data_IF_707245916484
#
_entry.id   IF_707245916484
#
_cell.length_a   1.000
_cell.length_b   1.000
_cell.length_c   1.000
_cell.angle_alpha   90.00
_cell.angle_beta   90.00
_cell.angle_gamma   90.00
#
_symmetry.space_group_name_H-M   'P 1'
#
loop_
_entity.id
_entity.type
_entity.pdbx_description
1 polymer ?
#
# COMPACT_ATOMS: atom_id res chain seq x y z
N UNK A 1 2.50 -13.33 2.64
CA UNK A 1 2.30 -11.40 2.65
C UNK A 1 3.52 -10.74 2.54
N UNK A 2 3.63 -10.46 1.16
CA UNK A 2 4.76 -9.60 1.25
C UNK A 2 4.18 -8.51 0.46
N UNK A 3 4.33 -7.05 1.03
CA UNK A 3 4.04 -5.78 0.32
C UNK A 3 5.68 -5.14 -0.54
N UNK A 4 5.15 -4.66 -1.31
CA UNK A 4 6.84 -4.19 -2.06
C UNK A 4 6.24 -2.63 -2.84
N UNK A 5 6.80 -1.81 -1.91
CA UNK A 5 7.09 -0.62 -2.55
C UNK A 5 8.37 -0.09 -4.06
N UNK A 6 7.32 -0.31 -4.88
CA UNK A 6 8.81 -0.77 -6.13
C UNK A 6 9.67 0.82 -6.51
N UNK A 7 10.96 0.35 -6.49
CA UNK A 7 12.20 1.47 -6.76
C UNK A 7 11.86 2.49 -4.82
N UNK A 8 11.37 1.82 -3.81
CA UNK A 8 11.85 2.63 -2.65
C UNK A 8 13.55 1.72 -2.17
N UNK A 9 13.76 2.42 -1.50
CA UNK A 9 15.53 2.30 -1.21
C UNK A 9 15.51 2.35 0.46
N UNK A 10 16.41 3.33 0.98
CA UNK A 10 16.83 2.92 2.07
C UNK A 10 15.71 3.38 3.40
N UNK A 11 14.94 4.29 3.16
CA UNK A 11 14.27 4.46 4.48
C UNK A 11 13.03 4.19 3.91
N UNK A 12 12.56 2.66 3.37
CA UNK A 12 11.01 2.66 3.24
C UNK A 12 10.14 2.15 4.06
N UNK A 13 8.90 3.22 4.15
CA UNK A 13 8.12 3.22 5.17
C UNK A 13 8.24 3.95 6.14
N UNK A 14 9.27 4.44 6.72
CA UNK A 14 9.93 5.49 7.48
C UNK A 14 8.84 6.52 8.60
N UNK A 15 8.31 6.42 9.41
CA UNK A 15 7.12 7.27 9.74
C UNK A 15 7.23 8.85 10.33
N UNK A 16 7.92 9.15 10.28
CA UNK A 16 8.68 10.76 10.19
C UNK A 16 8.92 11.65 9.35
N UNK A 17 8.39 12.22 8.44
CA UNK A 17 8.78 13.40 7.59
C UNK A 17 10.32 13.99 8.00
N UNK A 18 11.15 14.75 7.03
CA UNK A 18 12.03 14.79 7.35
C UNK A 18 11.97 16.69 7.49
N UNK A 19 12.64 16.23 8.78
CA UNK A 19 12.75 18.29 9.22
C UNK A 19 13.03 18.46 8.64
N UNK A 20 12.45 20.04 8.72
CA UNK A 20 12.20 20.83 7.87
C UNK A 20 13.87 21.81 8.20
N UNK A 21 14.37 22.02 9.20
CA UNK A 21 15.54 22.80 9.42
C UNK A 21 17.02 21.65 8.71
N UNK A 22 16.53 20.44 8.27
CA UNK A 22 18.22 19.68 8.01
C UNK A 22 18.28 20.26 6.61
N UNK A 23 19.74 20.09 6.22
CA UNK A 23 20.52 19.87 5.02
C UNK A 23 20.53 19.14 4.42
N UNK A 24 20.94 19.51 3.13
CA UNK A 24 20.52 17.93 1.80
C UNK A 24 21.61 16.49 2.16
N UNK A 25 22.80 16.57 2.82
CA UNK A 25 22.85 15.48 3.44
C UNK A 25 21.86 14.94 4.37
N UNK A 26 21.60 15.29 5.40
CA UNK A 26 20.99 14.93 6.42
C UNK A 26 19.59 14.18 5.90
N UNK A 27 19.02 15.35 5.00
CA UNK A 27 17.54 14.57 4.12
C UNK A 27 16.96 13.63 3.65
N UNK A 28 18.54 13.03 2.90
CA UNK A 28 18.91 12.20 2.50
C UNK A 28 18.84 10.82 3.39
N UNK A 29 18.85 11.12 4.86
CA UNK A 29 18.44 10.09 6.00
C UNK A 29 17.10 9.87 6.16
N UNK A 30 16.53 10.64 5.62
CA UNK A 30 14.52 10.90 5.99
C UNK A 30 14.02 10.70 4.80
N UNK A 31 14.43 10.89 3.80
CA UNK A 31 13.43 10.92 2.65
C UNK A 31 13.64 9.74 1.30
N UNK A 32 13.25 9.31 0.63
CA UNK A 32 13.44 8.58 -0.55
C UNK A 32 13.47 9.31 -1.62
N UNK A 33 13.68 8.72 -2.72
CA UNK A 33 13.83 9.27 -3.82
C UNK A 33 12.84 9.61 -4.60
N UNK A 34 12.18 8.38 -4.57
CA UNK A 34 11.07 8.15 -5.39
C UNK A 34 10.14 8.04 -4.30
N UNK A 35 9.84 8.07 -3.39
CA UNK A 35 8.23 7.57 -2.45
C UNK A 35 8.40 8.73 -1.58
N UNK A 36 7.44 9.37 -0.84
CA UNK A 36 7.06 10.22 0.26
C UNK A 36 6.98 8.97 0.94
N UNK A 37 7.77 9.20 2.64
CA UNK A 37 7.97 8.67 3.55
C UNK A 37 6.95 8.30 4.22
N UNK A 38 6.24 9.28 4.55
CA UNK A 38 4.92 9.18 5.34
C UNK A 38 4.06 8.59 4.66
N UNK A 39 3.65 8.88 3.56
CA UNK A 39 2.73 7.65 2.51
C UNK A 39 2.92 6.34 2.42
N UNK A 40 4.43 6.37 2.66
CA UNK A 40 4.97 4.63 2.79
C UNK A 40 4.46 3.99 4.14
N UNK A 41 4.86 5.11 5.29
CA UNK A 41 4.33 4.47 5.93
C UNK A 41 2.42 4.11 6.75
N UNK A 42 2.19 5.28 6.02
CA UNK A 42 -0.02 5.06 6.33
C UNK A 42 -0.05 4.13 5.39
N UNK A 43 0.39 3.24 3.89
CA UNK A 43 0.05 2.06 3.37
C UNK A 43 0.72 1.31 3.83
N UNK A 44 1.90 0.92 4.67
CA UNK A 44 2.70 0.04 5.42
C UNK A 44 1.59 -0.51 6.59
N UNK A 45 1.23 0.66 7.25
CA UNK A 45 -0.25 1.05 8.70
C UNK A 45 -1.15 -0.01 7.50
N UNK A 46 -1.67 0.01 7.10
CA UNK A 46 -3.21 -0.11 6.12
C UNK A 46 -2.92 -1.68 6.32
N UNK A 47 -1.84 -2.25 5.37
CA UNK A 47 -1.90 -3.82 5.18
C UNK A 47 -0.90 -4.12 6.39
N UNK A 48 -0.76 -3.93 7.67
CA UNK A 48 -0.29 -4.25 9.25
C UNK A 48 -2.38 -4.41 9.91
N UNK A 49 -2.58 -3.24 9.64
CA UNK A 49 -4.02 -3.23 10.38
C UNK A 49 -4.62 -4.70 9.91
N UNK A 50 -5.06 -4.65 8.68
CA UNK A 50 -5.91 -5.74 7.97
C UNK A 50 -5.34 -7.15 8.17
N UNK A 51 -3.97 -7.57 8.33
CA UNK A 51 -3.14 -8.68 8.56
C UNK A 51 -3.51 -8.70 10.06
N UNK A 52 -3.50 -7.88 11.15
CA UNK A 52 -3.62 -8.58 12.30
C UNK A 52 -4.71 -8.25 12.54
N UNK A 53 -5.66 -7.63 12.39
CA UNK A 53 -7.42 -7.78 12.38
C UNK A 53 -7.18 -8.89 11.56
N UNK A 54 -7.56 -9.52 10.70
CA UNK A 54 -7.62 -11.07 10.45
C UNK A 54 -7.38 -11.99 11.37
N UNK A 55 -5.58 -12.09 11.07
CA UNK A 55 -4.73 -13.28 11.97
C UNK A 55 -4.98 -13.04 13.77
N UNK A 56 -5.32 -12.17 14.37
CA UNK A 56 -5.02 -12.03 15.63
C UNK A 56 -6.43 -11.43 16.13
N UNK A 57 -7.62 -10.94 15.67
CA UNK A 57 -8.99 -10.71 16.32
C UNK A 57 -10.10 -11.25 15.58
N UNK A 58 -9.21 -12.12 14.24
CA UNK A 58 -10.74 -12.67 13.69
C UNK A 58 -11.84 -12.24 12.79
N UNK A 59 -11.11 -10.84 12.55
CA UNK A 59 -11.60 -9.81 11.56
C UNK A 59 -12.34 -9.92 10.33
N UNK A 60 -12.74 -11.23 9.85
CA UNK A 60 -13.00 -11.68 8.26
C UNK A 60 -13.39 -10.52 7.55
N UNK A 61 -14.00 -9.42 8.38
CA UNK A 61 -14.50 -8.45 7.31
C UNK A 61 -13.43 -7.77 6.43
N UNK A 62 -11.95 -7.62 7.20
CA UNK A 62 -10.58 -7.05 5.89
C UNK A 62 -10.05 -8.03 5.22
N UNK A 63 -10.74 -9.24 4.85
CA UNK A 63 -9.70 -9.85 3.84
C UNK A 63 -10.00 -9.48 2.44
N UNK A 64 -10.93 -8.57 2.05
CA UNK A 64 -11.02 -7.65 1.30
C UNK A 64 -9.84 -6.72 0.78
N UNK A 65 -9.58 -6.63 2.08
CA UNK A 65 -7.93 -5.09 1.76
C UNK A 65 -6.66 -6.13 1.55
N UNK A 66 -6.71 -7.41 1.85
CA UNK A 66 -5.67 -8.29 1.49
C UNK A 66 -5.81 -8.86 -0.35
N UNK A 67 -6.95 -9.85 0.19
CA UNK A 67 -7.06 -10.38 -1.43
C UNK A 67 -7.28 -8.91 -3.01
N UNK A 68 -6.10 -9.08 -3.40
CA UNK A 68 -5.61 -8.20 -4.38
C UNK A 68 -4.88 -8.85 -5.13
N UNK A 69 -5.21 -8.45 -6.78
CA UNK A 69 -4.13 -8.38 -7.44
C UNK A 69 -2.85 -7.64 -7.13
N UNK A 70 -1.97 -8.62 -7.62
CA UNK A 70 -0.63 -8.92 -7.10
C UNK A 70 0.14 -7.44 -7.33
N UNK A 71 0.08 -6.80 -9.07
CA UNK A 71 0.72 -5.67 -9.22
C UNK A 71 -0.58 -4.48 -9.03
N UNK A 72 -0.54 -3.59 -8.18
CA UNK A 72 -1.41 -2.59 -8.11
C UNK A 72 -1.84 -1.81 -9.70
N UNK A 73 -0.48 -2.01 -10.65
CA UNK A 73 -1.02 -1.54 -11.72
C UNK A 73 -1.82 -2.09 -12.55
N UNK A 74 -2.05 -3.34 -12.31
CA UNK A 74 -2.92 -4.41 -13.05
C UNK A 74 -4.55 -3.94 -12.94
N UNK A 75 -4.87 -3.13 -11.51
CA UNK A 75 -5.40 -3.32 -11.25
C UNK A 75 -7.25 -2.00 -11.97
N UNK A 76 -8.26 -3.00 -12.66
CA UNK A 76 -9.19 -2.28 -13.26
C UNK A 76 -10.28 -1.20 -12.18
N UNK A 77 -10.51 -0.23 -12.81
CA UNK A 77 -11.44 0.53 -11.97
C UNK A 77 -12.72 0.12 -12.66
N UNK A 78 -13.85 -0.72 -12.79
CA UNK A 78 -15.03 -1.02 -13.35
C UNK A 78 -15.86 0.01 -12.54
N UNK A 79 -16.80 0.28 -12.76
CA UNK A 79 -18.01 0.99 -12.00
C UNK A 79 -19.40 0.91 -13.06
N UNK A 80 -20.75 0.65 -12.58
CA UNK A 80 -22.10 0.78 -13.06
C UNK A 80 -21.95 2.19 -13.11
N UNK A 81 -22.94 2.71 -13.48
CA UNK A 81 -24.01 3.77 -14.12
C UNK A 81 -24.35 4.40 -12.93
N UNK A 82 -24.65 3.92 -11.62
CA UNK A 82 -24.60 4.17 -10.14
C UNK A 82 -23.39 4.73 -9.31
N UNK A 83 -22.32 4.05 -9.91
CA UNK A 83 -20.47 4.30 -9.25
C UNK A 83 -20.34 3.01 -8.67
N UNK A 84 -21.13 2.23 -8.36
CA UNK A 84 -21.10 0.95 -7.75
C UNK A 84 -19.67 -0.11 -8.27
N UNK A 85 -18.75 -0.64 -7.57
CA UNK A 85 -17.89 -1.27 -8.34
C UNK A 85 -18.65 -2.80 -9.26
N UNK A 86 -18.27 -2.94 -10.07
CA UNK A 86 -19.00 -4.45 -11.12
C UNK A 86 -17.82 -5.52 -10.74
N UNK A 87 -18.66 -6.68 -11.39
CA UNK A 87 -17.68 -8.18 -11.14
C UNK A 87 -16.13 -8.19 -11.12
N UNK A 88 -16.29 -6.99 -12.96
CA UNK A 88 -14.76 -6.89 -13.25
C UNK A 88 -13.63 -5.45 -12.20
N UNK A 89 -14.27 -5.23 -11.44
CA UNK A 89 -13.78 -4.32 -10.25
C UNK A 89 -12.52 -4.94 -10.08
N UNK A 90 -10.84 -4.77 -9.77
CA UNK A 90 -9.93 -5.04 -9.61
C UNK A 90 -9.65 -4.82 -8.86
N UNK A 91 -9.56 -3.19 -9.12
CA UNK A 91 -8.63 -1.81 -8.31
C UNK A 91 -8.46 -2.38 -6.39
N UNK A 92 -7.37 -1.90 -6.25
CA UNK A 92 -7.11 -2.31 -4.42
C UNK A 92 -8.19 -1.36 -3.70
N UNK A 93 -9.53 -2.07 -2.81
CA UNK A 93 -9.85 -1.36 -2.11
C UNK A 93 -9.39 -0.55 -1.01
N UNK A 94 -9.52 0.70 -0.86
CA UNK A 94 -9.06 1.39 0.21
C UNK A 94 -8.12 2.41 -0.21
N UNK A 95 -7.93 2.50 -1.55
CA UNK A 95 -6.94 3.16 -2.41
C UNK A 95 -7.89 3.92 -3.39
N UNK A 96 -7.78 5.04 -3.29
CA UNK A 96 -8.46 5.72 -4.46
C UNK A 96 -7.69 5.31 -5.87
N UNK A 97 -8.92 5.82 -7.18
CA UNK A 97 -8.30 5.47 -8.38
C UNK A 97 -6.64 6.21 -8.68
N UNK A 98 -5.96 5.79 -8.95
CA UNK A 98 -5.13 5.43 -10.07
C UNK A 98 -3.37 5.60 -8.07
N UNK A 99 -3.95 5.63 -7.43
CA UNK A 99 -3.00 6.18 -5.74
C UNK A 99 -2.28 4.96 -5.95
N UNK A 100 -3.22 3.80 -5.94
CA UNK A 100 -1.68 2.35 -5.29
C UNK A 100 -0.44 2.20 -6.62
N UNK A 101 -0.45 2.90 -7.26
CA UNK A 101 0.50 2.58 -8.27
C UNK A 101 1.96 2.82 -7.77
N UNK A 102 3.19 1.75 -8.27
CA UNK A 102 4.37 1.23 -7.79
C UNK A 102 4.07 0.47 -6.43
N UNK A 103 2.67 -0.14 -6.07
CA UNK A 103 2.88 -1.44 -5.17
C UNK A 103 2.55 -2.57 -5.57
N UNK A 104 3.24 -3.68 -5.01
CA UNK A 104 2.79 -4.74 -5.34
C UNK A 104 2.51 -5.58 -4.11
N UNK A 105 1.83 -6.32 -4.20
CA UNK A 105 1.22 -7.09 -3.09
C UNK A 105 1.08 -8.88 -3.35
N UNK A 106 2.00 -9.69 -2.61
CA UNK A 106 2.69 -11.04 -2.96
C UNK A 106 1.99 -12.24 -1.45
N UNK A 107 1.03 -12.89 -2.05
CA UNK A 107 0.75 -14.04 -1.08
C UNK A 107 1.90 -15.01 -1.11
N UNK A 108 2.14 -15.51 -0.73
CA UNK A 108 3.10 -16.82 -0.38
C UNK A 108 2.32 -17.52 0.27
N UNK A 109 1.70 -19.00 -0.38
CA UNK A 109 1.09 -20.08 -0.21
C UNK A 109 2.27 -20.86 0.10
N UNK A 110 2.17 -21.39 1.64
CA UNK A 110 3.20 -22.27 2.16
C UNK A 110 3.06 -23.19 0.94
N UNK A 111 4.34 -23.92 -0.15
CA UNK A 111 4.47 -25.43 -0.30
C UNK A 111 4.41 -26.50 0.51
#
# INVERSE_FOLDING_TARGET
YLLTFVNANHNAAAPIAPPREVGPATFGHYADAVWDNTRMNNVAQHFATAFLGIHLQGDDALAPYLDLVTDAADGVVARDDDGNPTDEHTYWLGFPDRTAVGLRFEQGRPE
#
